data_IF_505682013151
#
_entry.id   IF_505682013151
#
_cell.length_a   1.000
_cell.length_b   1.000
_cell.length_c   1.000
_cell.angle_alpha   90.00
_cell.angle_beta   90.00
_cell.angle_gamma   90.00
#
_symmetry.space_group_name_H-M   'P 1'
#
loop_
_entity.id
_entity.type
_entity.pdbx_description
1 polymer ?
#
# COMPACT_ATOMS: atom_id res chain seq x y z
N UNK A 1 5.13 -64.45 1.06
CA UNK A 1 5.29 -62.98 0.01
C UNK A 1 4.57 -61.66 0.33
N UNK A 2 3.76 -61.36 1.36
CA UNK A 2 2.64 -60.58 1.60
C UNK A 2 3.75 -59.06 2.36
N UNK A 3 5.00 -59.33 2.97
CA UNK A 3 5.52 -58.42 3.92
C UNK A 3 6.65 -57.23 2.80
N UNK A 4 6.65 -57.59 1.24
CA UNK A 4 7.44 -56.56 1.12
C UNK A 4 6.67 -55.77 0.17
N UNK A 5 5.55 -55.44 0.66
CA UNK A 5 4.28 -54.37 -0.46
C UNK A 5 4.38 -53.25 0.98
N UNK A 6 4.06 -53.43 2.27
CA UNK A 6 3.84 -52.71 2.69
C UNK A 6 5.21 -51.70 3.46
N UNK A 7 6.20 -52.12 3.34
CA UNK A 7 7.36 -51.03 3.59
C UNK A 7 7.45 -50.10 2.64
N UNK A 8 6.99 -50.25 0.92
CA UNK A 8 7.02 -49.32 -0.15
C UNK A 8 6.07 -48.43 -0.03
N UNK A 9 5.05 -48.65 0.35
CA UNK A 9 3.87 -48.18 0.57
C UNK A 9 4.40 -47.08 2.01
N UNK A 10 5.10 -47.51 2.74
CA UNK A 10 5.51 -46.58 4.15
C UNK A 10 6.42 -45.55 3.34
N UNK A 11 7.48 -46.09 2.85
CA UNK A 11 8.73 -45.13 2.47
C UNK A 11 8.20 -44.23 1.08
N UNK A 12 7.30 -44.24 0.16
CA UNK A 12 6.40 -43.20 -0.33
C UNK A 12 5.49 -42.45 0.23
N UNK A 13 4.73 -42.58 1.13
CA UNK A 13 4.31 -42.10 2.32
C UNK A 13 5.05 -40.83 2.74
N UNK A 14 6.08 -41.37 3.72
CA UNK A 14 7.25 -40.38 4.16
C UNK A 14 8.16 -39.31 3.32
N UNK A 15 8.18 -39.67 1.91
CA UNK A 15 8.75 -38.71 1.00
C UNK A 15 7.96 -37.62 0.61
N UNK A 16 5.96 -37.94 0.80
CA UNK A 16 5.37 -37.01 -0.55
C UNK A 16 4.69 -36.70 0.83
N UNK A 17 4.45 -36.67 2.07
CA UNK A 17 3.95 -36.13 3.18
C UNK A 17 4.41 -34.61 3.34
N UNK A 18 6.07 -34.70 4.04
CA UNK A 18 6.70 -33.25 3.49
C UNK A 18 6.72 -32.33 2.01
N UNK A 19 6.85 -33.36 1.05
CA UNK A 19 7.19 -32.29 -0.24
C UNK A 19 5.36 -31.96 -0.21
N UNK A 20 4.17 -32.33 0.12
CA UNK A 20 3.20 -31.88 0.14
C UNK A 20 2.90 -30.91 0.69
N UNK A 21 3.33 -30.50 2.13
CA UNK A 21 3.40 -29.73 3.31
C UNK A 21 4.09 -28.33 2.58
N UNK A 22 5.80 -28.63 2.24
CA UNK A 22 6.33 -28.14 1.48
C UNK A 22 5.82 -27.25 0.19
N UNK A 23 4.98 -27.58 -0.47
CA UNK A 23 4.14 -26.94 -1.75
C UNK A 23 2.94 -26.06 -0.82
N UNK A 24 2.22 -26.49 0.07
CA UNK A 24 1.36 -25.78 0.41
C UNK A 24 2.29 -24.48 1.11
N UNK A 25 3.42 -24.89 1.58
CA UNK A 25 3.94 -23.77 2.20
C UNK A 25 4.14 -22.33 1.59
N UNK A 26 4.37 -23.14 0.41
CA UNK A 26 4.51 -21.91 -0.89
C UNK A 26 3.27 -21.12 -1.54
N UNK A 27 2.36 -22.27 -1.48
CA UNK A 27 1.16 -21.01 -2.01
C UNK A 27 0.79 -20.09 -1.07
N UNK A 28 1.57 -19.64 0.21
CA UNK A 28 0.69 -18.72 1.02
C UNK A 28 0.67 -17.61 0.76
N UNK A 29 1.89 -17.11 -0.02
CA UNK A 29 2.16 -15.05 -0.33
C UNK A 29 1.14 -15.33 -1.93
N UNK A 30 -0.14 -15.03 -1.67
CA UNK A 30 -0.49 -14.02 -2.86
C UNK A 30 -0.73 -12.76 -2.29
N UNK A 31 0.63 -11.53 -2.58
CA UNK A 31 0.27 -9.99 -2.43
C UNK A 31 -1.47 -9.93 -3.69
N UNK A 32 -2.02 -9.45 -3.21
CA UNK A 32 -3.36 -9.45 -3.76
C UNK A 32 -3.16 -8.17 -3.78
N UNK A 33 -2.32 -6.96 -3.75
CA UNK A 33 -2.45 -6.06 -4.39
C UNK A 33 -2.39 -5.67 -5.85
N UNK A 34 -3.54 -4.63 -6.32
CA UNK A 34 -3.76 -4.60 -8.30
C UNK A 34 -2.62 -3.50 -8.27
N UNK A 35 -2.16 -2.46 -7.34
CA UNK A 35 -1.58 -1.72 -7.78
C UNK A 35 -0.55 -1.40 -6.02
N UNK A 36 1.06 -1.32 -6.36
CA UNK A 36 1.03 -0.87 -4.75
C UNK A 36 2.92 -0.26 -5.31
N UNK A 37 2.47 0.96 -5.61
CA UNK A 37 3.51 1.84 -6.20
C UNK A 37 3.84 3.14 -5.10
N UNK A 38 5.59 3.26 -4.96
CA UNK A 38 6.31 4.33 -3.85
C UNK A 38 7.03 5.20 -4.90
N UNK A 39 6.67 6.48 -4.71
CA UNK A 39 8.01 7.35 -4.86
C UNK A 39 8.76 8.31 -3.78
N UNK A 40 9.89 7.94 -3.98
CA UNK A 40 11.10 8.63 -3.03
C UNK A 40 10.71 9.88 -3.52
N UNK A 41 10.26 11.09 -2.01
CA UNK A 41 10.19 12.09 -1.69
C UNK A 41 11.71 13.09 -1.98
N UNK A 42 11.55 14.20 -2.60
CA UNK A 42 12.53 15.33 -2.74
C UNK A 42 12.61 15.86 -1.60
N UNK A 43 14.42 16.16 -1.18
CA UNK A 43 14.78 16.76 -0.06
C UNK A 43 14.96 18.16 -0.40
N UNK A 44 14.55 18.99 0.57
CA UNK A 44 13.32 19.05 1.05
C UNK A 44 11.86 18.66 -0.39
N UNK A 45 10.53 18.08 0.50
CA UNK A 45 9.56 18.37 -0.56
C UNK A 45 9.24 19.40 -0.38
N UNK A 46 9.38 20.59 -1.31
CA UNK A 46 8.71 21.51 -1.90
C UNK A 46 6.87 21.33 -2.07
N UNK A 47 6.53 22.60 -1.52
CA UNK A 47 4.90 22.90 -1.93
C UNK A 47 3.98 22.37 -2.94
N UNK A 48 4.80 23.02 -4.38
CA UNK A 48 4.51 22.55 -5.59
C UNK A 48 4.77 21.58 -6.08
N UNK A 49 5.65 20.47 -5.40
CA UNK A 49 6.07 19.75 -6.23
C UNK A 49 4.61 18.20 -5.93
N UNK A 50 4.36 17.92 -7.04
CA UNK A 50 3.41 17.15 -6.81
C UNK A 50 3.79 15.91 -7.49
N UNK A 51 3.45 14.31 -6.67
CA UNK A 51 3.75 13.04 -7.10
C UNK A 51 2.94 12.28 -7.81
N UNK A 52 2.55 11.54 -9.00
CA UNK A 52 2.05 11.17 -9.58
C UNK A 52 1.34 9.94 -9.94
N UNK A 53 0.65 9.24 -9.11
CA UNK A 53 0.01 7.83 -9.30
C UNK A 53 -0.90 7.60 -10.41
N UNK A 54 -0.12 6.73 -11.59
CA UNK A 54 -1.37 6.14 -12.46
C UNK A 54 -1.91 5.26 -12.33
N UNK A 55 -3.25 4.47 -12.06
CA UNK A 55 -3.07 3.41 -12.44
C UNK A 55 -4.40 2.85 -13.19
N UNK A 56 -4.37 1.40 -13.54
CA UNK A 56 -5.90 1.36 -14.15
C UNK A 56 -7.00 -0.05 -13.47
N UNK A 57 -8.38 0.85 -13.83
CA UNK A 57 -9.23 -0.14 -13.40
C UNK A 57 -9.86 -0.88 -14.22
N UNK A 58 -9.22 -2.29 -14.47
CA UNK A 58 -10.51 -3.18 -15.25
C UNK A 58 -11.61 -3.71 -14.98
N UNK A 59 -12.13 -3.72 -13.72
CA UNK A 59 -13.11 -4.35 -12.77
C UNK A 59 -13.63 -3.04 -11.90
N UNK A 60 -15.14 -2.80 -12.58
CA UNK A 60 -15.26 -1.68 -11.45
C UNK A 60 -16.53 -2.32 -10.95
N UNK A 61 -16.78 -3.87 -11.23
CA UNK A 61 -18.27 -4.26 -10.66
C UNK A 61 -17.66 -4.31 -9.09
N UNK A 62 -16.63 -5.13 -8.75
CA UNK A 62 -15.85 -5.10 -7.38
C UNK A 62 -15.46 -3.69 -6.77
N UNK A 63 -15.66 -3.98 -5.10
CA UNK A 63 -15.16 -2.84 -4.65
C UNK A 63 -13.99 -2.83 -4.41
N UNK A 64 -13.16 -1.58 -4.09
CA UNK A 64 -11.67 -1.69 -3.74
C UNK A 64 -11.42 -0.91 -2.64
N UNK A 65 -10.23 -1.03 -2.12
CA UNK A 65 -9.68 -0.31 -0.97
C UNK A 65 -8.29 0.29 -1.44
N UNK A 66 -8.11 1.81 -1.13
CA UNK A 66 -6.88 2.64 -1.49
C UNK A 66 -6.39 2.96 -0.23
N UNK A 67 -5.49 2.83 -0.25
CA UNK A 67 -4.67 3.63 1.27
C UNK A 67 -3.75 4.30 0.63
N UNK A 68 -2.70 5.50 1.18
CA UNK A 68 -1.52 5.81 1.38
C UNK A 68 -1.11 5.72 1.97
N UNK A 69 0.37 5.45 1.59
CA UNK A 69 1.68 4.70 1.89
C UNK A 69 2.65 5.96 2.38
N UNK A 70 2.84 6.08 3.95
CA UNK A 70 3.48 7.24 4.30
C UNK A 70 5.19 6.36 5.01
N UNK A 71 6.32 7.07 4.13
CA UNK A 71 7.29 7.42 4.86
C UNK A 71 7.97 8.10 5.71
N UNK A 72 8.29 8.16 6.70
CA UNK A 72 9.17 9.48 7.75
C UNK A 72 10.16 8.82 8.58
N UNK A 73 11.30 10.00 8.62
CA UNK A 73 12.06 9.97 9.66
C UNK A 73 11.82 10.67 10.69
N UNK A 74 12.36 10.44 11.96
CA UNK A 74 12.21 11.62 13.07
C UNK A 74 13.06 12.90 13.05
N UNK A 75 13.36 13.23 11.58
CA UNK A 75 13.73 14.80 11.12
C UNK A 75 12.14 15.70 10.74
N UNK A 76 10.98 14.87 10.72
CA UNK A 76 9.70 15.33 10.17
C UNK A 76 9.56 16.10 12.11
N UNK A 77 9.15 17.04 11.93
CA UNK A 77 8.98 18.24 12.53
C UNK A 77 7.30 17.98 12.95
N UNK A 78 6.77 17.54 12.59
CA UNK A 78 5.30 17.70 12.99
C UNK A 78 4.24 16.33 13.60
N UNK A 79 3.15 16.04 14.55
CA UNK A 79 2.21 14.58 14.77
C UNK A 79 1.35 14.66 13.41
N UNK A 80 1.49 15.46 12.24
CA UNK A 80 0.43 15.39 11.50
C UNK A 80 1.12 15.43 10.22
N UNK A 81 0.56 14.91 8.74
CA UNK A 81 0.57 15.56 7.48
C UNK A 81 -0.51 15.71 6.79
N UNK A 82 -0.72 17.24 6.55
CA UNK A 82 -2.14 17.42 5.07
C UNK A 82 -1.11 17.46 3.66
N UNK A 83 -2.32 16.50 3.30
CA UNK A 83 -1.71 16.24 2.00
C UNK A 83 -3.01 16.21 0.93
N UNK A 84 -2.54 17.35 -0.14
CA UNK A 84 -3.31 17.58 -1.07
C UNK A 84 -3.78 16.95 -2.23
N UNK A 85 -4.78 15.96 -2.61
CA UNK A 85 -5.04 15.12 -3.42
C UNK A 85 -5.78 15.51 -4.39
N UNK A 86 -5.22 14.98 -6.27
CA UNK A 86 -6.47 15.24 -7.34
C UNK A 86 -6.05 14.28 -7.66
N UNK A 87 -7.48 13.47 -8.07
CA UNK A 87 -8.01 12.60 -8.84
C UNK A 87 -8.43 13.27 -10.22
N UNK A 88 -7.94 12.22 -11.47
CA UNK A 88 -8.66 12.64 -12.62
C UNK A 88 -8.85 11.18 -13.09
N UNK A 89 -10.12 11.24 -13.32
CA UNK A 89 -10.59 9.63 -13.94
C UNK A 89 -10.80 9.51 -14.98
N UNK A 90 -10.77 8.31 -16.23
CA UNK A 90 -11.21 8.32 -17.46
C UNK A 90 -11.52 9.14 -18.04
N UNK A 91 -13.39 9.43 -17.12
CA UNK A 91 -14.28 10.00 -17.58
C UNK A 91 -14.68 10.65 -16.43
N UNK A 92 -15.29 12.19 -17.10
CA UNK A 92 -15.45 13.35 -15.92
C UNK A 92 -15.20 14.63 -15.24
N UNK A 93 -15.00 14.71 -14.46
CA UNK A 93 -14.24 16.10 -14.17
C UNK A 93 -13.04 15.63 -13.02
N UNK A 94 -12.03 16.76 -13.00
CA UNK A 94 -11.02 15.61 -11.64
C UNK A 94 -11.53 16.50 -10.45
N UNK A 95 -11.30 16.03 -9.48
CA UNK A 95 -11.68 16.09 -7.83
C UNK A 95 -10.87 16.03 -6.81
N UNK A 96 -11.36 16.92 -5.60
CA UNK A 96 -10.19 17.64 -4.57
C UNK A 96 -10.42 17.11 -3.65
N UNK A 97 -9.59 15.99 -2.85
CA UNK A 97 -9.54 15.86 -1.33
C UNK A 97 -7.93 16.60 -0.55
N UNK A 98 -8.74 16.69 0.99
CA UNK A 98 -7.82 16.71 2.05
C UNK A 98 -7.45 16.43 2.48
N UNK A 99 -6.71 15.61 3.15
CA UNK A 99 -6.31 14.40 3.59
C UNK A 99 -5.60 14.76 4.82
N UNK A 100 -6.11 14.41 6.25
CA UNK A 100 -5.09 14.36 7.50
C UNK A 100 -4.01 13.37 7.89
N UNK A 101 -3.07 12.94 7.82
CA UNK A 101 -2.73 11.57 8.28
C UNK A 101 -1.65 12.26 9.15
N UNK A 102 -2.55 10.99 10.60
CA UNK A 102 -1.86 11.40 11.74
C UNK A 102 -0.54 10.59 11.88
N UNK A 103 0.55 10.65 11.80
CA UNK A 103 1.79 10.24 11.95
C UNK A 103 2.38 9.86 13.10
N UNK A 104 2.17 10.55 14.56
CA UNK A 104 2.41 11.11 15.56
C UNK A 104 1.05 10.57 16.22
N UNK A 105 1.47 10.24 17.83
CA UNK A 105 0.59 9.97 19.09
C UNK A 105 0.59 11.81 20.26
N UNK A 106 -0.31 12.38 20.69
CA UNK A 106 0.14 12.91 21.57
C UNK A 106 1.74 13.75 22.34
N UNK A 107 2.40 12.32 22.20
CA UNK A 107 3.83 11.86 23.16
C UNK A 107 4.40 11.94 22.06
N UNK A 108 4.34 12.19 20.59
CA UNK A 108 5.34 12.49 19.94
C UNK A 108 5.71 10.84 19.25
N UNK A 109 5.42 9.38 19.93
CA UNK A 109 5.56 8.41 18.98
C UNK A 109 4.54 8.35 18.00
N UNK A 110 5.61 7.64 16.70
CA UNK A 110 5.12 7.52 15.38
C UNK A 110 4.19 6.53 15.58
N UNK A 111 3.39 6.40 14.58
CA UNK A 111 2.23 5.61 14.42
C UNK A 111 2.65 4.18 13.83
N UNK A 112 3.55 4.85 12.54
CA UNK A 112 4.37 4.01 11.79
C UNK A 112 5.31 2.57 12.48
N UNK A 113 5.59 1.62 11.40
CA UNK A 113 6.08 0.80 11.94
C UNK A 113 7.63 0.65 11.67
N UNK A 114 8.30 1.00 12.25
CA UNK A 114 10.30 0.74 11.59
C UNK A 114 10.61 1.69 12.49
N UNK A 115 12.10 1.60 12.79
CA UNK A 115 13.25 2.64 13.83
C UNK A 115 13.85 3.75 13.44
N UNK A 116 14.25 3.61 11.96
CA UNK A 116 15.05 4.68 11.45
C UNK A 116 13.96 5.50 10.25
N UNK A 117 13.29 4.32 9.99
CA UNK A 117 12.09 5.22 8.78
C UNK A 117 10.90 4.45 9.34
N UNK A 118 9.66 5.10 9.48
CA UNK A 118 8.24 4.72 9.80
C UNK A 118 6.98 4.37 8.88
N UNK A 119 7.00 3.36 8.54
CA UNK A 119 6.19 3.10 7.77
C UNK A 119 4.52 3.03 7.78
N UNK A 120 3.78 3.92 7.57
CA UNK A 120 2.29 4.24 7.96
C UNK A 120 1.12 4.30 6.81
N UNK A 121 0.35 3.08 6.76
CA UNK A 121 -0.47 3.37 5.65
C UNK A 121 -1.76 4.12 6.34
N UNK A 122 -2.79 4.71 5.86
CA UNK A 122 -3.49 5.74 5.91
C UNK A 122 -4.86 5.31 4.87
N UNK A 123 -5.61 4.68 5.91
CA UNK A 123 -7.14 4.67 4.34
C UNK A 123 -7.56 6.02 4.01
N UNK A 124 -7.67 6.05 2.45
CA UNK A 124 -7.82 6.60 1.70
C UNK A 124 -9.82 6.61 1.41
N UNK A 125 -9.57 5.52 1.32
CA UNK A 125 -10.73 4.78 0.23
C UNK A 125 -11.25 3.42 0.95
N UNK A 126 -12.34 3.20 1.48
CA UNK A 126 -12.39 1.47 1.39
C UNK A 126 -13.74 1.14 1.18
N UNK A 127 -14.20 -0.05 0.64
CA UNK A 127 -14.66 -0.32 -0.37
C UNK A 127 -15.28 0.31 -1.84
N UNK A 128 -14.36 1.08 -1.66
CA UNK A 128 -15.11 2.15 -2.80
C UNK A 128 -15.23 1.30 -4.63
N UNK A 129 -16.21 2.07 -4.73
CA UNK A 129 -16.51 1.29 -6.23
C UNK A 129 -16.33 2.26 -7.31
N UNK A 130 -15.32 2.50 -8.57
CA UNK A 130 -15.08 2.82 -9.35
C UNK A 130 -16.25 3.37 -10.32
N UNK A 131 -16.64 4.60 -10.65
CA UNK A 131 -17.67 4.16 -11.51
C UNK A 131 -17.39 4.23 -12.99
N UNK A 132 -16.29 4.53 -13.52
CA UNK A 132 -15.49 3.95 -14.77
C UNK A 132 -14.30 2.97 -14.80
N UNK A 133 -14.50 2.26 -15.73
CA UNK A 133 -12.89 1.48 -16.05
C UNK A 133 -12.17 2.39 -16.62
N UNK A 134 -11.00 1.77 -16.81
CA UNK A 134 -9.63 2.93 -17.43
C UNK A 134 -8.49 3.06 -16.52
N UNK A 135 -7.91 4.19 -16.86
CA UNK A 135 -6.97 5.01 -16.00
C UNK A 135 -7.33 5.93 -15.41
N UNK A 136 -6.49 5.97 -14.40
CA UNK A 136 -6.50 7.09 -13.20
C UNK A 136 -5.94 7.96 -12.76
N UNK A 137 -5.38 8.62 -12.27
CA UNK A 137 -4.11 9.52 -12.16
C UNK A 137 -4.19 10.08 -10.81
N UNK A 138 -4.24 9.76 -9.97
CA UNK A 138 -4.04 10.70 -8.24
C UNK A 138 -2.58 11.26 -8.44
N UNK A 139 -3.12 12.69 -8.23
CA UNK A 139 -1.83 13.31 -7.60
C UNK A 139 -1.89 13.77 -6.22
N UNK A 140 -0.25 13.83 -5.58
CA UNK A 140 -0.14 14.35 -4.45
C UNK A 140 0.76 15.32 -3.95
N UNK A 141 0.05 15.90 -2.92
CA UNK A 141 0.95 17.02 -2.89
C UNK A 141 1.03 17.53 -1.07
N UNK A 142 1.71 18.08 -0.49
CA UNK A 142 1.98 18.14 0.89
C UNK A 142 1.21 19.53 0.69
N UNK A 143 0.38 19.78 1.51
CA UNK A 143 -0.82 21.08 2.37
C UNK A 143 -0.56 21.62 3.65
N UNK A 144 0.81 21.67 4.41
CA UNK A 144 1.37 22.08 4.97
C UNK A 144 1.72 23.63 5.23
N UNK A 145 1.53 24.14 6.10
CA UNK A 145 2.19 25.64 6.36
C UNK A 145 3.72 25.85 5.56
N UNK A 146 4.49 24.70 5.89
CA UNK A 146 5.87 24.92 5.74
C UNK A 146 6.09 24.82 4.15
N UNK A 147 6.81 26.23 3.33
CA UNK A 147 7.08 25.69 2.04
C UNK A 147 7.79 24.69 1.53
N UNK A 148 9.01 23.94 2.62
CA UNK A 148 9.89 22.90 2.73
C UNK A 148 9.58 22.22 3.76
N UNK A 149 9.53 20.88 3.83
CA UNK A 149 9.31 19.51 4.69
C UNK A 149 10.46 19.08 4.26
N UNK A 150 11.01 18.78 5.62
CA UNK A 150 12.06 17.11 5.87
C UNK A 150 11.72 16.21 6.36
N UNK A 151 11.98 15.34 6.32
CA UNK A 151 11.55 14.00 6.89
C UNK A 151 10.47 12.89 6.42
N UNK A 152 10.05 13.28 5.26
CA UNK A 152 9.01 12.78 4.25
C UNK A 152 9.93 11.87 3.70
N UNK A 153 10.01 10.36 3.25
CA UNK A 153 11.03 9.78 2.73
C UNK A 153 10.56 9.20 1.34
N UNK A 154 9.05 8.67 1.13
CA UNK A 154 8.83 8.23 0.21
C UNK A 154 7.21 8.42 0.76
N UNK A 155 6.32 8.50 -0.19
CA UNK A 155 4.67 8.40 -0.32
C UNK A 155 4.18 7.61 -1.67
N UNK A 156 3.65 6.50 -1.39
CA UNK A 156 2.77 5.66 -1.90
C UNK A 156 1.53 5.72 -2.03
N UNK A 157 0.93 4.81 -3.28
CA UNK A 157 -0.67 4.64 -2.91
C UNK A 157 -0.62 2.60 -3.12
N UNK A 158 -1.43 2.32 -2.38
CA UNK A 158 -1.74 0.73 -2.72
C UNK A 158 -3.31 0.96 -2.85
N UNK A 159 -3.14 0.08 -3.78
CA UNK A 159 -5.10 -0.47 -4.03
C UNK A 159 -4.97 -1.95 -4.47
N UNK A 160 -6.28 -2.82 -3.29
CA UNK A 160 -6.39 -4.11 -3.61
C UNK A 160 -8.08 -4.23 -3.63
N UNK A 161 -8.40 -5.55 -3.98
CA UNK A 161 -9.68 -5.63 -3.99
C UNK A 161 -10.26 -5.98 -2.67
N UNK A 162 -11.48 -5.14 -2.20
CA UNK A 162 -11.88 -5.61 -1.05
C UNK A 162 -12.71 -6.75 -0.56
N UNK A 163 -12.01 -7.32 0.29
CA UNK A 163 -12.60 -8.78 0.80
C UNK A 163 -13.73 -8.99 1.41
#
# INVERSE_FOLDING_TARGET
MVRRRSNRLRSVVRVLLPTALVLLLLAACTDTARYDHYQSVEKPWTKDHIYYFTYDIDDNTVPYDLALEIRNNDLYPYQNLWLLCSEEPPVGPMTHDTIECMLADDYGAWHGAGIAIHHLSVPLRSRYRFPHKGQYTLGIRQGMRDEQLNGIEAIGLRIEASR
#
